data_IF_126111415704
#
_entry.id   IF_126111415704
#
_cell.length_a   1.000
_cell.length_b   1.000
_cell.length_c   1.000
_cell.angle_alpha   90.00
_cell.angle_beta   90.00
_cell.angle_gamma   90.00
#
_symmetry.space_group_name_H-M   'P 1'
#
loop_
_entity.id
_entity.type
_entity.pdbx_description
1 polymer ?
#
# COMPACT_ATOMS: atom_id res chain seq x y z
N UNK A 1 -4.79 23.21 -8.39
CA UNK A 1 -4.38 22.30 -8.45
C UNK A 1 -3.85 21.62 -7.75
N UNK A 2 -2.55 22.66 -7.39
CA UNK A 2 -1.31 22.04 -5.95
C UNK A 2 -2.06 21.87 -4.59
N UNK A 3 -3.20 22.88 -4.25
CA UNK A 3 -3.52 22.30 -2.93
C UNK A 3 -4.74 21.25 -2.57
N UNK A 4 -5.19 20.91 -3.82
CA UNK A 4 -6.44 19.42 -4.11
C UNK A 4 -5.21 18.25 -3.85
N UNK A 5 -3.84 18.34 -4.43
CA UNK A 5 -3.24 17.56 -4.53
C UNK A 5 -3.04 17.00 -3.00
N UNK A 6 -2.12 18.17 -2.53
CA UNK A 6 -1.96 18.23 -0.98
C UNK A 6 -2.73 17.66 -0.28
N UNK A 7 -4.14 17.85 -0.23
CA UNK A 7 -5.16 17.40 0.57
C UNK A 7 -5.03 16.21 0.75
N UNK A 8 -5.26 15.19 -1.12
CA UNK A 8 -6.10 14.35 -1.01
C UNK A 8 -4.32 13.36 -0.70
N UNK A 9 -3.01 13.69 -0.68
CA UNK A 9 -1.95 13.05 -0.18
C UNK A 9 -2.06 13.42 1.64
N UNK A 10 -2.48 14.04 2.26
CA UNK A 10 -3.00 14.03 3.76
C UNK A 10 -4.39 12.92 4.13
N UNK A 11 -4.73 13.04 2.84
CA UNK A 11 -6.47 11.98 2.81
C UNK A 11 -5.55 10.53 3.36
N UNK A 12 -5.14 10.28 2.02
CA UNK A 12 -4.14 8.80 1.85
C UNK A 12 -3.22 8.62 2.78
N UNK A 13 -2.93 9.38 3.54
CA UNK A 13 -1.54 9.54 4.47
C UNK A 13 -2.31 8.92 5.52
N UNK A 14 -3.04 9.55 6.06
CA UNK A 14 -4.27 9.41 7.40
C UNK A 14 -4.93 7.64 7.36
N UNK A 15 -4.92 7.60 5.66
CA UNK A 15 -5.94 6.38 5.80
C UNK A 15 -5.16 4.94 5.96
N UNK A 16 -3.40 5.44 5.55
CA UNK A 16 -2.80 3.74 5.92
C UNK A 16 -2.33 3.82 6.77
N UNK A 17 -2.13 5.10 7.98
CA UNK A 17 -1.92 5.18 9.36
C UNK A 17 -2.85 4.48 9.67
N UNK A 18 -4.52 4.76 10.27
CA UNK A 18 -5.54 3.98 10.18
C UNK A 18 -5.79 2.79 10.48
N UNK A 19 -5.59 2.03 8.91
CA UNK A 19 -5.63 0.81 8.59
C UNK A 19 -4.59 -0.21 9.08
N UNK A 20 -2.73 0.33 9.05
CA UNK A 20 -2.51 -0.01 10.41
C UNK A 20 -2.39 -0.55 11.55
N UNK A 21 -2.45 0.99 12.20
CA UNK A 21 -2.24 0.98 14.02
C UNK A 21 -3.72 1.29 14.81
N UNK A 22 -4.96 1.49 14.05
CA UNK A 22 -6.30 2.17 14.36
C UNK A 22 -6.95 0.53 14.92
N UNK A 23 -6.96 0.58 16.57
CA UNK A 23 -7.72 -0.78 16.76
C UNK A 23 -9.26 -0.80 16.83
N UNK A 24 -9.50 0.72 16.64
CA UNK A 24 -11.09 0.58 15.99
C UNK A 24 -11.55 0.82 14.91
N UNK A 25 -10.34 0.89 13.57
CA UNK A 25 -10.51 -0.01 12.72
C UNK A 25 -10.40 -1.26 12.52
N UNK A 26 -9.85 -2.08 12.86
CA UNK A 26 -10.10 -3.42 13.21
C UNK A 26 -11.12 -4.37 14.21
N UNK A 27 -11.60 -3.63 14.98
CA UNK A 27 -12.86 -3.73 15.48
C UNK A 27 -14.13 -3.55 14.39
N UNK A 28 -14.25 -2.39 13.38
CA UNK A 28 -15.23 -2.32 12.93
C UNK A 28 -15.01 -3.29 11.74
N UNK A 29 -13.92 -3.62 10.81
CA UNK A 29 -13.95 -4.42 10.15
C UNK A 29 -13.91 -5.75 10.44
N UNK A 30 -14.41 -6.10 11.65
CA UNK A 30 -14.68 -7.60 12.13
C UNK A 30 -16.25 -7.43 11.99
N UNK A 31 -16.83 -6.45 12.95
CA UNK A 31 -18.21 -6.33 12.39
C UNK A 31 -18.57 -6.10 10.77
N UNK A 32 -17.88 -5.77 10.19
CA UNK A 32 -18.55 -5.60 8.16
C UNK A 32 -18.05 -6.92 8.10
N UNK A 33 -17.08 -7.77 8.22
CA UNK A 33 -16.88 -8.73 7.87
C UNK A 33 -17.87 -9.98 8.14
N UNK A 34 -18.56 -10.14 9.22
CA UNK A 34 -19.46 -10.64 9.63
C UNK A 34 -20.87 -10.19 8.86
N UNK A 35 -20.89 -9.42 9.02
CA UNK A 35 -21.99 -8.76 7.89
C UNK A 35 -22.24 -9.00 6.68
N UNK A 36 -21.00 -9.23 5.84
CA UNK A 36 -20.74 -9.17 4.58
C UNK A 36 -21.12 -11.03 4.59
N UNK A 37 -20.48 -11.67 5.85
CA UNK A 37 -20.72 -12.93 5.56
C UNK A 37 -22.30 -13.73 5.38
N UNK A 38 -23.04 -12.69 6.75
CA UNK A 38 -24.58 -13.20 7.14
C UNK A 38 -25.04 -13.06 5.74
N UNK A 39 -25.11 -12.11 4.99
CA UNK A 39 -25.66 -11.41 3.49
C UNK A 39 -25.20 -12.37 3.15
N UNK A 40 -24.05 -12.81 2.83
CA UNK A 40 -24.13 -14.04 1.30
C UNK A 40 -24.45 -15.42 1.87
N UNK A 41 -24.22 -15.59 3.18
CA UNK A 41 -25.11 -17.01 3.68
C UNK A 41 -26.22 -16.60 3.11
N UNK A 42 -27.12 -15.84 2.88
CA UNK A 42 -28.38 -15.53 2.24
C UNK A 42 -28.79 -15.52 1.38
N UNK A 43 -27.42 -15.12 0.60
CA UNK A 43 -27.77 -14.83 -0.65
C UNK A 43 -28.10 -15.77 -2.14
N UNK A 44 -29.21 -15.39 -2.54
CA UNK A 44 -29.44 -17.02 -3.52
C UNK A 44 -29.01 -16.91 -4.93
N UNK A 45 -28.11 -15.82 -5.36
CA UNK A 45 -27.35 -15.58 -6.61
C UNK A 45 -26.15 -14.63 -6.39
N UNK A 46 -25.16 -14.45 -7.82
CA UNK A 46 -23.95 -13.39 -7.45
C UNK A 46 -24.29 -12.12 -6.75
N UNK A 47 -25.78 -11.51 -7.65
CA UNK A 47 -25.89 -9.91 -7.82
C UNK A 47 -26.77 -9.79 -6.13
N UNK A 48 -26.81 -10.89 -5.55
CA UNK A 48 -27.40 -10.90 -4.38
C UNK A 48 -26.18 -10.86 -3.38
N UNK A 49 -24.85 -11.22 -3.55
CA UNK A 49 -23.57 -11.15 -2.93
C UNK A 49 -22.83 -9.77 -2.91
N UNK A 50 -22.82 -9.52 -4.22
CA UNK A 50 -22.67 -8.22 -4.69
C UNK A 50 -22.99 -6.76 -4.24
N UNK A 51 -24.45 -6.91 -3.91
CA UNK A 51 -25.17 -6.35 -3.42
C UNK A 51 -25.06 -6.19 -1.60
N UNK A 52 -25.07 -7.46 -1.29
CA UNK A 52 -24.74 -7.05 0.07
C UNK A 52 -23.30 -6.78 0.76
N UNK A 53 -22.42 -7.66 -0.06
CA UNK A 53 -20.92 -6.61 0.12
C UNK A 53 -20.98 -5.53 0.06
N UNK A 54 -21.70 -4.64 -0.76
CA UNK A 54 -21.14 -2.92 -1.44
C UNK A 54 -22.22 -2.49 -0.23
N UNK A 55 -23.56 -2.95 0.33
CA UNK A 55 -24.31 -2.04 1.48
C UNK A 55 -23.13 -2.09 2.89
N UNK A 56 -22.39 -2.88 2.97
CA UNK A 56 -21.58 -3.67 4.00
C UNK A 56 -19.92 -2.45 3.63
N UNK A 57 -19.62 -2.66 3.15
CA UNK A 57 -18.06 -2.23 2.37
C UNK A 57 -17.96 -1.04 2.04
N UNK A 58 -19.18 -0.24 1.11
CA UNK A 58 -18.45 1.01 0.67
C UNK A 58 -18.77 1.91 1.73
N UNK A 59 -19.69 1.93 2.23
CA UNK A 59 -20.14 2.97 3.69
C UNK A 59 -18.80 2.90 4.70
N UNK A 60 -18.34 1.48 5.28
CA UNK A 60 -17.47 1.02 5.42
C UNK A 60 -15.81 1.98 5.33
N UNK A 61 -15.56 2.14 3.95
CA UNK A 61 -14.25 2.40 3.26
C UNK A 61 -14.62 3.74 3.47
N UNK A 62 -15.46 4.12 3.41
CA UNK A 62 -16.10 5.77 3.31
C UNK A 62 -16.20 6.66 5.03
N UNK A 63 -16.26 5.73 5.71
CA UNK A 63 -16.43 6.45 7.38
C UNK A 63 -14.69 6.17 7.57
N UNK A 64 -13.92 4.75 7.52
CA UNK A 64 -13.08 4.68 8.11
C UNK A 64 -11.89 5.05 7.33
N UNK A 65 -11.64 5.28 5.77
CA UNK A 65 -10.52 5.48 4.85
C UNK A 65 -10.67 6.80 4.89
N UNK A 66 -12.01 7.81 4.85
CA UNK A 66 -12.35 9.11 4.84
C UNK A 66 -12.40 9.32 2.74
N UNK A 67 -12.46 8.00 2.13
CA UNK A 67 -12.24 8.26 0.28
C UNK A 67 -13.61 7.91 -0.16
N UNK A 68 -14.33 8.93 -1.01
CA UNK A 68 -15.54 8.12 -1.36
C UNK A 68 -14.80 7.52 -2.86
N UNK A 69 -15.16 6.27 -2.62
CA UNK A 69 -14.62 5.44 -3.76
C UNK A 69 -15.89 5.07 -4.17
N UNK A 70 -16.47 5.05 -5.56
CA UNK A 70 -17.17 4.98 -6.17
C UNK A 70 -17.38 3.97 -7.01
N UNK A 71 -17.43 2.54 -6.86
CA UNK A 71 -17.24 1.08 -7.53
C UNK A 71 -17.86 1.58 -8.98
N UNK A 72 -17.17 1.09 -9.93
CA UNK A 72 -17.57 1.05 -11.83
C UNK A 72 -18.19 -0.40 -11.44
N UNK A 73 -19.29 -0.43 -12.34
CA UNK A 73 -19.71 -2.08 -12.51
C UNK A 73 -20.16 -2.04 -13.87
N UNK A 74 -20.12 -3.51 -14.06
CA UNK A 74 -19.97 -4.43 -15.06
C UNK A 74 -19.13 -3.63 -16.18
N UNK A 75 -18.16 -3.56 -16.42
CA UNK A 75 -17.00 -3.16 -17.28
C UNK A 75 -16.72 -3.96 -18.00
N UNK A 76 -17.00 -3.89 -19.38
CA UNK A 76 -16.41 -4.75 -20.30
C UNK A 76 -14.88 -5.18 -20.14
N UNK A 77 -14.14 -6.33 -20.99
CA UNK A 77 -13.15 -6.38 -21.13
C UNK A 77 -12.97 -6.74 -22.55
N UNK A 78 -12.53 -6.53 -23.49
CA UNK A 78 -11.97 -7.22 -25.25
C UNK A 78 -10.66 -7.92 -24.71
N UNK A 79 -10.21 -8.92 -25.44
CA UNK A 79 -9.20 -9.92 -25.83
C UNK A 79 -9.67 -10.73 -24.78
N UNK A 80 -9.84 -11.20 -23.95
CA UNK A 80 -9.89 -12.36 -22.97
C UNK A 80 -10.01 -13.81 -23.51
N UNK A 81 -8.64 -14.06 -23.80
CA UNK A 81 -8.56 -15.62 -24.36
C UNK A 81 -8.66 -16.43 -23.22
N UNK A 82 -9.58 -17.79 -22.78
CA UNK A 82 -10.16 -18.44 -22.39
C UNK A 82 -9.70 -19.57 -23.17
N UNK A 83 -8.28 -20.30 -22.31
CA UNK A 83 -7.84 -21.44 -22.65
C UNK A 83 -8.55 -22.76 -22.41
N UNK A 84 -9.60 -22.95 -22.76
CA UNK A 84 -10.68 -24.03 -22.41
C UNK A 84 -10.95 -24.58 -24.00
N UNK A 85 -11.29 -24.02 -24.96
CA UNK A 85 -11.60 -24.27 -26.06
C UNK A 85 -11.24 -24.05 -27.12
N UNK A 86 -10.54 -23.22 -27.55
CA UNK A 86 -9.85 -22.75 -28.56
C UNK A 86 -10.63 -21.52 -29.55
N UNK A 87 -11.35 -20.80 -28.82
CA UNK A 87 -12.17 -20.16 -29.60
C UNK A 87 -11.43 -17.83 -29.11
N UNK A 88 -10.58 -17.96 -29.88
CA UNK A 88 -10.33 -16.13 -29.42
C UNK A 88 -11.21 -15.55 -29.53
N UNK A 89 -11.41 -14.53 -28.92
CA UNK A 89 -12.59 -13.17 -29.16
C UNK A 89 -13.76 -13.31 -28.07
N UNK A 90 -13.61 -13.59 -26.87
CA UNK A 90 -14.47 -13.48 -25.66
C UNK A 90 -14.83 -11.95 -25.00
N UNK A 91 -15.54 -11.08 -25.06
CA UNK A 91 -15.98 -10.48 -24.17
C UNK A 91 -15.99 -10.44 -22.89
N UNK A 92 -15.38 -9.64 -21.91
CA UNK A 92 -15.89 -10.04 -20.73
C UNK A 92 -16.35 -9.56 -19.69
N UNK A 93 -16.88 -9.41 -18.93
CA UNK A 93 -17.67 -8.40 -17.86
C UNK A 93 -17.27 -8.53 -16.47
N UNK A 94 -16.56 -7.44 -16.13
CA UNK A 94 -16.22 -7.53 -14.88
C UNK A 94 -17.03 -7.04 -13.68
N UNK A 95 -17.07 -7.66 -12.62
CA UNK A 95 -19.08 -7.05 -11.84
C UNK A 95 -18.49 -5.59 -11.09
N UNK A 96 -17.14 -5.27 -10.74
CA UNK A 96 -16.64 -4.35 -9.81
C UNK A 96 -15.65 -3.95 -9.74
N UNK A 97 -15.04 -2.56 -10.27
CA UNK A 97 -13.60 -2.14 -10.16
C UNK A 97 -14.05 -1.12 -9.33
N UNK A 98 -12.94 -0.75 -8.64
CA UNK A 98 -12.79 0.27 -7.58
C UNK A 98 -10.97 0.99 -7.62
N UNK A 99 -11.15 1.68 -8.69
CA UNK A 99 -9.69 2.31 -9.05
C UNK A 99 -8.78 1.24 -9.89
N UNK A 100 -8.01 0.58 -9.08
CA UNK A 100 -7.18 -0.62 -9.63
C UNK A 100 -7.35 -1.94 -9.17
N UNK A 101 -8.22 -1.49 -8.09
CA UNK A 101 -9.30 -2.85 -7.38
C UNK A 101 -10.17 -3.54 -8.41
N UNK A 102 -9.70 -4.81 -8.78
CA UNK A 102 -10.85 -5.18 -9.74
C UNK A 102 -11.45 -6.21 -8.18
N UNK A 103 -13.05 -6.13 -8.49
CA UNK A 103 -13.83 -7.23 -7.09
C UNK A 103 -14.40 -8.49 -8.67
N UNK A 104 -14.04 -10.13 -8.26
CA UNK A 104 -14.88 -10.69 -9.19
C UNK A 104 -15.73 -11.49 -8.09
N UNK A 105 -17.18 -11.91 -8.27
CA UNK A 105 -17.95 -12.31 -7.18
C UNK A 105 -18.44 -13.45 -7.62
N UNK A 106 -18.63 -14.51 -6.57
CA UNK A 106 -19.81 -15.98 -7.44
C UNK A 106 -20.20 -15.90 -5.91
N UNK A 107 -21.19 -16.88 -6.62
CA UNK A 107 -22.06 -17.22 -5.40
C UNK A 107 -21.39 -18.95 -4.62
N UNK A 108 -21.55 -18.51 -3.59
CA UNK A 108 -20.64 -19.93 -2.42
C UNK A 108 -20.45 -21.21 -2.99
N UNK A 109 -21.64 -21.28 -4.01
CA UNK A 109 -21.77 -23.32 -4.80
C UNK A 109 -20.67 -22.71 -5.54
N UNK A 110 -20.38 -21.98 -6.38
CA UNK A 110 -19.49 -21.60 -7.02
C UNK A 110 -17.94 -21.92 -6.66
N UNK A 111 -17.61 -21.66 -5.90
CA UNK A 111 -16.72 -21.42 -4.77
C UNK A 111 -16.11 -22.86 -3.69
N UNK A 112 -17.14 -24.13 -3.66
CA UNK A 112 -16.95 -25.35 -3.30
C UNK A 112 -15.95 -26.20 -3.18
N UNK A 113 -15.75 -26.56 -5.36
CA UNK A 113 -15.01 -27.16 -6.05
C UNK A 113 -13.91 -27.27 -6.31
N UNK A 114 -12.80 -27.23 -6.17
CA UNK A 114 -11.55 -27.01 -6.90
C UNK A 114 -11.16 -26.56 -8.50
N UNK A 115 -12.40 -27.26 -9.00
CA UNK A 115 -12.52 -26.94 -10.26
C UNK A 115 -13.22 -26.19 -11.18
N UNK A 116 -14.07 -25.45 -10.01
CA UNK A 116 -15.01 -24.04 -10.13
C UNK A 116 -14.45 -23.19 -9.76
N UNK A 117 -13.46 -23.26 -8.63
CA UNK A 117 -12.56 -22.44 -8.34
C UNK A 117 -11.22 -21.51 -9.44
N UNK A 118 -10.73 -22.71 -9.80
CA UNK A 118 -9.78 -22.97 -10.74
C UNK A 118 -10.35 -21.79 -11.93
N UNK A 119 -11.64 -22.22 -12.63
CA UNK A 119 -12.05 -21.25 -13.36
C UNK A 119 -12.59 -20.36 -13.39
N UNK A 120 -12.83 -19.52 -11.76
CA UNK A 120 -13.03 -18.23 -11.45
C UNK A 120 -11.83 -17.71 -11.07
N UNK A 121 -10.55 -18.26 -10.59
CA UNK A 121 -9.14 -18.00 -10.86
C UNK A 121 -8.98 -17.55 -12.31
N UNK A 122 -8.94 -18.34 -13.25
CA UNK A 122 -9.02 -17.94 -14.44
C UNK A 122 -9.22 -17.04 -15.34
N UNK A 123 -10.56 -16.93 -14.59
CA UNK A 123 -11.59 -15.85 -14.94
C UNK A 123 -10.60 -14.06 -15.05
N UNK A 124 -9.99 -14.50 -13.34
CA UNK A 124 -10.06 -12.99 -12.69
C UNK A 124 -8.95 -12.86 -13.37
N UNK A 125 -7.91 -13.75 -13.48
CA UNK A 125 -6.31 -13.55 -13.86
C UNK A 125 -6.63 -12.81 -15.64
N UNK A 126 -8.01 -13.57 -16.44
CA UNK A 126 -8.20 -13.19 -17.78
C UNK A 126 -8.37 -11.53 -17.82
N UNK A 127 -9.15 -11.06 -16.66
CA UNK A 127 -9.53 -9.62 -16.77
C UNK A 127 -8.50 -8.81 -16.42
N UNK A 128 -7.77 -9.72 -15.44
CA UNK A 128 -6.26 -8.44 -15.07
C UNK A 128 -5.02 -8.70 -16.29
N UNK A 129 -5.08 -9.23 -17.10
CA UNK A 129 -3.88 -9.12 -18.06
C UNK A 129 -4.89 -8.42 -19.38
N UNK A 130 -6.07 -8.27 -19.56
CA UNK A 130 -6.42 -7.28 -20.51
C UNK A 130 -6.22 -6.13 -19.96
N UNK A 131 -6.75 -5.84 -18.44
CA UNK A 131 -6.07 -4.19 -17.86
C UNK A 131 -5.06 -3.85 -18.32
N UNK A 132 -4.24 -5.20 -18.23
CA UNK A 132 -2.48 -4.99 -18.25
C UNK A 132 -2.10 -4.04 -19.78
N UNK A 133 -2.85 -4.87 -20.37
CA UNK A 133 -2.73 -4.59 -22.24
C UNK A 133 -2.98 -2.83 -22.22
N UNK A 134 -4.37 -2.44 -21.37
CA UNK A 134 -4.82 -1.32 -21.89
C UNK A 134 -3.61 -0.30 -21.16
N UNK A 135 -2.81 -0.32 -20.28
CA UNK A 135 -2.09 0.77 -19.46
C UNK A 135 -1.43 0.27 -18.65
N UNK A 136 -0.20 0.85 -18.33
CA UNK A 136 0.76 1.04 -17.61
C UNK A 136 0.71 0.48 -15.91
N UNK A 137 -0.75 0.36 -15.61
CA UNK A 137 -1.44 0.93 -14.36
C UNK A 137 -1.45 -0.78 -13.88
N UNK A 138 -1.12 -0.87 -12.73
CA UNK A 138 -1.20 -2.09 -11.66
C UNK A 138 -2.21 -2.34 -11.52
N UNK A 139 -3.09 -3.45 -11.83
CA UNK A 139 -4.60 -3.79 -10.83
C UNK A 139 -3.94 -5.41 -10.48
N UNK A 140 -5.07 -4.90 -9.05
CA UNK A 140 -4.97 -6.29 -8.58
C UNK A 140 -6.82 -6.88 -8.04
N UNK A 141 -6.49 -8.33 -8.29
CA UNK A 141 -7.65 -8.67 -8.48
C UNK A 141 -9.00 -9.56 -7.15
N UNK A 142 -9.34 -9.13 -6.58
CA UNK A 142 -9.97 -9.91 -5.39
C UNK A 142 -11.33 -11.16 -5.78
N UNK A 143 -10.85 -12.41 -5.76
CA UNK A 143 -12.06 -13.37 -6.37
C UNK A 143 -12.95 -13.10 -4.87
N UNK A 144 -13.99 -13.13 -4.28
CA UNK A 144 -14.76 -13.83 -2.94
C UNK A 144 -16.22 -14.09 -3.48
N UNK A 145 -17.02 -14.87 -2.09
CA UNK A 145 -18.36 -15.31 -2.57
C UNK A 145 -18.51 -14.70 -1.47
N UNK A 146 -17.85 -13.55 -0.30
CA UNK A 146 -18.38 -12.95 0.67
C UNK A 146 -18.11 -13.67 1.69
N UNK A 147 -17.94 -14.97 1.50
CA UNK A 147 -17.70 -15.54 2.97
C UNK A 147 -16.21 -16.32 2.72
N UNK A 148 -15.38 -16.20 1.44
CA UNK A 148 -14.36 -16.56 1.11
C UNK A 148 -13.42 -15.64 0.39
N UNK A 149 -12.36 -15.14 0.41
CA UNK A 149 -11.48 -14.46 -0.47
C UNK A 149 -10.34 -15.45 -1.01
N UNK A 150 -9.67 -14.90 -2.35
CA UNK A 150 -8.45 -15.06 -2.61
C UNK A 150 -7.91 -13.36 -3.15
N UNK A 151 -6.92 -13.17 -3.91
CA UNK A 151 -6.11 -11.78 -4.19
C UNK A 151 -5.61 -12.42 -5.41
N UNK A 152 -5.25 -11.94 -6.43
CA UNK A 152 -4.43 -11.94 -7.48
C UNK A 152 -3.63 -10.81 -7.73
N UNK A 153 -2.78 -10.69 -8.50
CA UNK A 153 -1.83 -9.76 -8.91
C UNK A 153 -1.31 -9.89 -10.31
N UNK A 154 -1.39 -8.72 -11.48
CA UNK A 154 -1.34 -8.53 -12.50
C UNK A 154 0.01 -9.32 -12.66
N UNK A 155 1.24 -8.98 -11.60
CA UNK A 155 2.65 -9.47 -11.57
C UNK A 155 2.87 -10.70 -11.04
N UNK A 156 1.85 -11.71 -10.43
CA UNK A 156 1.86 -13.01 -9.52
C UNK A 156 0.79 -13.16 -8.99
N UNK A 157 0.78 -14.66 -7.56
CA UNK A 157 0.14 -14.65 -6.88
C UNK A 157 -0.04 -14.13 -5.38
N UNK A 158 -0.65 -13.32 -4.93
CA UNK A 158 -0.95 -12.74 -3.38
C UNK A 158 -1.26 -13.98 -2.52
N UNK A 159 -2.50 -14.73 -2.81
CA UNK A 159 -2.58 -15.68 -2.22
C UNK A 159 -2.83 -17.10 -3.23
N UNK A 160 -2.20 -17.82 -2.70
CA UNK A 160 -2.54 -19.36 -3.31
C UNK A 160 -4.14 -20.27 -2.97
N UNK A 161 -4.58 -19.83 -1.88
CA UNK A 161 -5.42 -20.50 -1.74
C UNK A 161 -7.00 -19.34 -1.49
N UNK A 162 -8.17 -19.79 -1.46
CA UNK A 162 -9.69 -19.53 -0.50
C UNK A 162 -9.00 -19.48 0.69
N UNK A 163 -8.98 -18.11 1.45
CA UNK A 163 -9.03 -18.06 2.86
C UNK A 163 -10.35 -17.39 3.56
N UNK A 164 -10.48 -17.39 4.77
CA UNK A 164 -12.01 -16.64 5.48
C UNK A 164 -11.66 -15.21 4.97
N UNK A 165 -12.90 -14.70 4.35
CA UNK A 165 -12.97 -13.13 4.62
C UNK A 165 -13.58 -12.92 6.23
N UNK A 166 -12.21 -12.45 6.84
CA UNK A 166 -12.26 -11.77 7.90
C UNK A 166 -11.67 -9.99 8.35
N UNK A 167 -11.65 -9.84 9.43
CA UNK A 167 -11.59 -8.11 9.94
C UNK A 167 -9.65 -8.44 8.88
N UNK A 168 -8.72 -9.64 8.81
CA UNK A 168 -7.65 -8.89 8.45
C UNK A 168 -8.04 -9.27 6.84
N UNK A 169 -8.64 -9.84 6.56
CA UNK A 169 -8.78 -9.82 4.62
C UNK A 169 -9.45 -8.44 4.38
N UNK A 170 -10.23 -7.87 5.29
CA UNK A 170 -10.75 -6.58 4.97
C UNK A 170 -9.73 -5.50 5.14
N UNK A 171 -8.70 -5.75 5.97
CA UNK A 171 -7.23 -5.20 6.41
C UNK A 171 -6.52 -5.14 5.01
N UNK A 172 -6.20 -6.11 4.11
CA UNK A 172 -5.77 -6.27 3.41
C UNK A 172 -6.27 -5.55 2.52
N UNK A 173 -7.92 -5.30 2.05
CA UNK A 173 -8.40 -5.43 0.37
C UNK A 173 -8.07 -3.72 0.67
N UNK A 174 -8.58 -3.15 2.05
CA UNK A 174 -8.71 -1.73 2.64
C UNK A 174 -6.78 -0.87 2.14
N UNK A 175 -6.12 -1.84 2.23
CA UNK A 175 -4.68 -1.70 2.17
C UNK A 175 -4.65 -1.91 0.46
N UNK A 176 -4.63 -2.58 -0.28
CA UNK A 176 -4.64 -2.62 -1.34
C UNK A 176 -5.46 -1.35 -2.28
N UNK A 177 -7.00 -1.00 -1.98
CA UNK A 177 -7.17 -0.25 -2.27
C UNK A 177 -6.45 1.63 -1.98
N UNK A 178 -5.88 1.49 -0.82
CA UNK A 178 -5.61 2.95 -0.58
C UNK A 178 -3.61 2.66 -1.32
N UNK A 179 -2.93 1.49 -1.11
CA UNK A 179 -1.77 1.47 -1.67
C UNK A 179 -1.57 1.18 -3.43
N UNK A 180 -2.73 1.21 -4.33
CA UNK A 180 -2.83 0.72 -5.88
C UNK A 180 -3.19 2.20 -6.15
N UNK A 181 -3.28 3.51 -6.20
CA UNK A 181 -3.25 4.34 -6.54
C UNK A 181 -2.02 4.72 -6.36
N UNK A 182 -1.11 4.15 -7.13
CA UNK A 182 0.53 4.25 -7.34
C UNK A 182 0.40 5.07 -8.62
N UNK A 183 1.14 6.40 -8.37
CA UNK A 183 2.16 7.06 -9.03
C UNK A 183 3.17 6.16 -9.60
N UNK A 184 3.49 6.54 -10.72
CA UNK A 184 4.16 5.79 -11.57
C UNK A 184 5.50 6.01 -10.89
N UNK A 185 6.49 4.93 -11.60
CA UNK A 185 8.30 5.47 -10.42
C UNK A 185 8.77 6.73 -11.42
N UNK A 186 8.28 7.99 -11.45
CA UNK A 186 8.84 9.19 -12.27
C UNK A 186 9.70 9.92 -11.09
N UNK A 187 10.80 10.44 -11.00
CA UNK A 187 11.88 11.42 -9.99
C UNK A 187 10.63 11.73 -9.63
N UNK A 188 10.04 12.66 -10.23
CA UNK A 188 8.99 13.91 -9.53
C UNK A 188 7.87 13.22 -8.59
N UNK A 189 7.19 12.03 -8.92
CA UNK A 189 7.05 11.00 -7.68
C UNK A 189 7.65 10.93 -6.53
N UNK A 190 8.98 10.46 -6.72
CA UNK A 190 9.78 9.75 -5.58
C UNK A 190 9.98 10.95 -4.71
N UNK A 191 10.24 12.27 -5.53
CA UNK A 191 10.42 13.65 -4.53
C UNK A 191 9.01 13.96 -3.65
N UNK A 192 7.50 13.49 -4.31
CA UNK A 192 7.08 13.91 -3.46
C UNK A 192 6.23 13.04 -2.74
N UNK A 193 6.59 11.79 -2.36
CA UNK A 193 6.47 10.38 -2.33
C UNK A 193 7.48 10.57 -0.77
N UNK A 194 8.42 10.81 -0.85
CA UNK A 194 9.65 10.56 -0.03
C UNK A 194 10.32 11.73 0.16
N UNK A 195 10.45 13.10 -0.29
CA UNK A 195 10.64 14.53 0.24
C UNK A 195 9.86 14.59 1.50
N UNK A 196 10.91 15.33 2.29
CA UNK A 196 11.22 15.75 3.81
C UNK A 196 9.33 17.07 3.32
N UNK A 197 8.68 16.77 4.59
CA UNK A 197 7.36 17.48 4.67
C UNK A 197 6.19 16.59 5.28
N UNK A 198 5.41 17.65 5.59
CA UNK A 198 4.72 16.67 6.30
C UNK A 198 3.69 16.49 5.59
N UNK A 199 2.74 15.24 5.34
CA UNK A 199 2.80 14.06 5.60
C UNK A 199 3.87 13.20 4.69
N UNK A 200 5.12 12.91 5.13
CA UNK A 200 5.93 11.99 4.11
C UNK A 200 6.13 11.10 5.29
N UNK A 201 6.25 9.94 4.55
CA UNK A 201 6.62 8.36 5.08
C UNK A 201 8.08 8.74 5.43
N UNK A 202 8.98 9.71 4.58
CA UNK A 202 10.85 10.22 5.53
C UNK A 202 10.46 10.94 7.05
N UNK A 203 9.12 11.83 6.67
CA UNK A 203 8.77 12.22 8.12
C UNK A 203 8.86 11.32 9.36
N UNK A 204 7.89 10.61 9.20
CA UNK A 204 7.28 9.31 9.88
C UNK A 204 8.87 8.60 10.35
N UNK A 205 9.73 8.04 9.01
CA UNK A 205 10.89 6.82 9.79
C UNK A 205 11.96 8.21 10.14
N UNK A 206 12.14 9.69 10.25
CA UNK A 206 13.36 10.43 11.01
C UNK A 206 12.66 10.21 12.05
N UNK A 207 11.60 10.77 12.62
CA UNK A 207 10.51 10.90 13.58
C UNK A 207 10.83 9.82 14.74
N UNK A 208 10.83 8.63 14.22
CA UNK A 208 10.71 7.16 14.59
C UNK A 208 12.42 6.78 15.00
N UNK A 209 13.39 7.26 14.03
CA UNK A 209 14.30 6.81 14.28
C UNK A 209 14.99 7.75 14.97
N UNK A 210 14.96 9.03 15.31
CA UNK A 210 15.35 10.29 16.09
C UNK A 210 14.65 9.83 17.77
N UNK A 211 13.77 8.78 17.87
CA UNK A 211 12.97 8.82 19.06
C UNK A 211 14.06 7.63 20.04
N UNK A 212 14.11 6.32 18.61
CA UNK A 212 14.71 5.57 18.71
C UNK A 212 16.29 5.87 19.41
N UNK A 213 16.72 6.71 18.84
CA UNK A 213 18.09 6.98 19.40
C UNK A 213 18.35 7.64 20.57
N UNK A 214 16.97 8.35 20.69
CA UNK A 214 17.36 9.09 22.13
C UNK A 214 16.57 8.20 23.54
N UNK A 215 15.59 7.04 23.13
CA UNK A 215 15.55 6.02 24.19
C UNK A 215 15.96 5.08 24.60
N UNK A 216 16.59 4.30 23.28
CA UNK A 216 17.26 3.65 23.58
C UNK A 216 18.36 2.58 22.46
N UNK A 217 19.65 3.85 22.88
CA UNK A 217 20.86 3.83 22.68
C UNK A 217 21.84 2.42 23.12
N UNK A 218 21.48 1.53 22.47
CA UNK A 218 22.66 0.48 23.13
C UNK A 218 24.41 0.55 22.74
N UNK A 219 24.80 -0.04 23.55
CA UNK A 219 26.30 0.11 23.67
C UNK A 219 26.77 0.40 21.88
N UNK A 220 26.09 -0.43 20.93
CA UNK A 220 26.69 -0.43 19.44
C UNK A 220 26.01 0.61 18.63
N UNK A 221 24.89 0.84 19.04
CA UNK A 221 24.26 2.47 18.69
C UNK A 221 25.44 3.04 18.83
N UNK A 222 24.89 3.73 19.73
CA UNK A 222 26.07 4.41 20.38
C UNK A 222 27.44 4.53 19.68
N UNK A 223 28.11 3.65 19.82
CA UNK A 223 29.52 3.57 19.22
C UNK A 223 29.44 4.02 17.81
N UNK A 224 28.63 3.13 16.47
CA UNK A 224 28.05 3.43 15.30
C UNK A 224 27.59 5.02 15.31
N UNK A 225 26.75 5.79 16.02
CA UNK A 225 26.95 7.37 16.03
C UNK A 225 27.90 8.26 16.66
N UNK A 226 28.59 8.03 17.61
CA UNK A 226 29.44 8.52 17.77
C UNK A 226 31.06 8.58 16.97
N UNK A 227 31.10 7.02 16.25
CA UNK A 227 32.02 7.19 14.71
C UNK A 227 31.61 8.15 13.99
N UNK A 228 30.12 7.75 13.26
CA UNK A 228 29.65 8.57 12.16
C UNK A 228 29.92 10.21 12.46
N UNK A 229 29.22 10.67 13.78
CA UNK A 229 29.28 11.80 14.56
C UNK A 229 31.16 12.59 14.12
N UNK A 230 31.87 11.92 14.59
CA UNK A 230 33.17 12.10 14.17
C UNK A 230 33.97 12.91 12.63
N UNK A 231 33.31 11.56 12.15
CA UNK A 231 33.49 11.57 10.77
C UNK A 231 33.06 12.91 9.90
N UNK A 232 31.85 12.65 10.44
CA UNK A 232 31.02 13.76 9.95
C UNK A 232 30.97 15.83 10.51
N UNK A 233 31.61 15.51 11.64
CA UNK A 233 32.04 16.68 12.28
C UNK A 233 33.97 16.91 11.49
N UNK A 234 34.54 16.35 10.85
CA UNK A 234 35.91 16.16 10.17
C UNK A 234 35.53 16.69 8.81
N UNK A 235 34.80 16.28 7.82
CA UNK A 235 34.26 16.69 6.69
C UNK A 235 33.30 17.72 6.57
N UNK A 236 32.80 18.13 7.55
CA UNK A 236 31.79 19.53 7.28
C UNK A 236 31.70 20.11 8.47
N UNK A 237 32.22 20.56 9.49
CA UNK A 237 32.09 21.57 10.46
C UNK A 237 33.23 22.41 9.80
N UNK A 238 33.77 22.72 9.45
CA UNK A 238 34.84 23.38 8.98
C UNK A 238 34.62 24.89 9.39
N UNK A 239 35.30 26.22 10.00
CA UNK A 239 34.69 27.29 10.86
C UNK A 239 34.57 28.33 9.65
N UNK A 240 35.10 27.99 8.87
CA UNK A 240 35.48 29.25 7.48
C UNK A 240 33.42 29.08 7.15
N UNK A 241 33.03 28.41 7.47
CA UNK A 241 31.55 28.04 6.57
C UNK A 241 30.26 28.40 7.61
N UNK A 242 30.75 29.21 8.08
CA UNK A 242 29.31 29.49 10.07
C UNK A 242 27.98 29.75 9.27
N UNK A 243 27.78 30.47 8.25
CA UNK A 243 26.74 30.82 7.88
C UNK A 243 25.91 29.52 7.09
N UNK A 244 26.72 28.66 6.57
CA UNK A 244 26.09 27.14 5.84
C UNK A 244 25.97 26.10 6.92
N UNK A 245 26.61 26.53 8.15
CA UNK A 245 26.62 25.52 9.22
C UNK A 245 24.59 26.00 10.03
N UNK A 246 24.73 27.08 10.04
CA UNK A 246 23.41 28.19 11.04
C UNK A 246 22.48 27.91 9.73
N UNK A 247 22.13 28.07 8.74
CA UNK A 247 21.27 27.45 7.65
C UNK A 247 21.10 26.26 7.60
N UNK A 248 22.12 25.19 7.99
CA UNK A 248 21.73 23.53 8.12
C UNK A 248 20.92 23.31 9.19
N UNK A 249 21.71 23.98 10.67
CA UNK A 249 20.72 23.84 11.79
C UNK A 249 19.57 24.36 11.52
N UNK A 250 19.03 25.97 10.64
CA UNK A 250 17.30 25.99 10.55
C UNK A 250 16.60 24.88 10.20
N UNK A 251 17.35 24.50 9.08
CA UNK A 251 16.67 23.17 8.48
C UNK A 251 16.21 22.13 9.09
N UNK A 252 17.22 21.52 10.15
CA UNK A 252 16.62 20.51 10.38
C UNK A 252 16.36 20.94 11.93
N UNK A 253 16.24 22.21 12.53
CA UNK A 253 15.20 22.43 13.25
C UNK A 253 13.62 22.50 12.74
N UNK A 254 13.42 22.63 11.57
CA UNK A 254 11.87 22.37 10.83
C UNK A 254 12.09 21.11 10.63
N UNK A 255 12.79 20.24 10.28
CA UNK A 255 12.52 18.68 10.31
C UNK A 255 12.50 18.18 12.16
N UNK A 256 13.01 18.34 12.28
CA UNK A 256 12.57 18.02 14.00
C UNK A 256 11.48 18.21 14.72
N UNK A 257 10.87 19.74 14.44
CA UNK A 257 9.84 20.51 14.80
C UNK A 257 9.88 21.12 15.88
N UNK A 258 10.97 20.99 16.19
CA UNK A 258 11.76 21.83 17.70
C UNK A 258 12.88 22.43 17.46
N UNK A 259 13.04 23.44 18.59
CA UNK A 259 14.67 23.77 18.59
C UNK A 259 15.48 23.20 18.56
N UNK A 260 16.96 22.89 18.46
CA UNK A 260 17.92 22.47 18.65
C UNK A 260 18.75 23.02 19.55
N UNK A 261 18.96 22.80 20.46
CA UNK A 261 19.82 23.13 22.19
C UNK A 261 20.92 22.90 21.98
N UNK A 262 21.68 22.03 21.12
CA UNK A 262 22.71 21.97 21.23
C UNK A 262 23.44 20.91 19.89
N UNK A 263 24.66 21.07 20.02
CA UNK A 263 25.54 20.80 18.46
C UNK A 263 25.09 18.91 18.63
N UNK A 264 24.93 18.14 19.39
CA UNK A 264 24.55 16.92 19.86
C UNK A 264 23.03 16.62 19.28
N UNK A 265 21.87 17.45 19.18
CA UNK A 265 20.85 17.10 18.83
C UNK A 265 21.20 17.75 17.29
N UNK A 266 21.32 18.71 17.12
CA UNK A 266 21.54 18.41 15.37
C UNK A 266 22.66 17.58 14.98
N UNK A 267 23.88 16.51 15.28
CA UNK A 267 23.96 15.57 15.31
C UNK A 267 22.93 14.27 15.07
N UNK A 268 22.26 14.14 15.95
CA UNK A 268 20.88 13.39 16.15
C UNK A 268 19.89 13.53 14.93
N UNK A 269 19.47 14.07 14.63
CA UNK A 269 18.39 14.49 13.57
C UNK A 269 19.69 14.37 12.55
N UNK A 270 20.78 14.74 12.38
CA UNK A 270 21.48 14.41 10.78
C UNK A 270 21.12 12.67 10.81
N UNK A 271 21.85 12.27 11.61
CA UNK A 271 22.26 10.83 11.56
C UNK A 271 21.26 10.27 11.26
N UNK A 272 19.65 10.75 12.10
CA UNK A 272 18.05 9.91 11.75
C UNK A 272 17.98 10.29 10.40
N UNK A 273 18.23 11.73 9.65
CA UNK A 273 17.73 12.03 8.30
C UNK A 273 18.41 11.08 7.33
N UNK A 274 19.95 10.75 7.32
CA UNK A 274 20.68 10.17 6.61
C UNK A 274 20.50 8.99 6.93
N UNK A 275 20.22 8.42 8.06
CA UNK A 275 19.66 6.49 8.03
C UNK A 275 18.46 6.17 7.57
N UNK A 276 17.26 7.31 7.50
CA UNK A 276 16.10 7.21 7.19
C UNK A 276 16.19 7.20 5.48
N UNK A 277 17.51 8.42 4.84
CA UNK A 277 17.50 8.28 3.09
C UNK A 277 18.21 6.83 2.65
N UNK A 278 19.14 6.65 3.46
CA UNK A 278 19.54 5.05 3.24
C UNK A 278 19.10 4.23 3.37
N UNK A 279 17.97 3.96 3.84
CA UNK A 279 16.98 2.70 4.13
C UNK A 279 16.13 2.88 2.98
N UNK A 280 15.70 4.33 2.59
CA UNK A 280 14.59 4.86 1.44
C UNK A 280 15.72 3.74 -0.08
N UNK A 281 16.80 4.38 0.40
CA UNK A 281 17.44 4.19 -1.05
C UNK A 281 17.89 2.61 -1.55
N UNK A 282 17.76 1.94 -0.39
CA UNK A 282 18.16 0.12 -0.39
C UNK A 282 16.94 0.14 -0.28
N UNK A 283 15.61 0.21 -0.27
CA UNK A 283 14.41 -0.09 -0.41
C UNK A 283 14.17 -0.34 -2.10
N UNK A 284 14.47 1.24 -2.50
CA UNK A 284 14.34 1.49 -4.35
C UNK A 284 14.86 0.62 -4.78
N UNK A 285 16.28 0.25 -4.73
CA UNK A 285 17.28 -0.26 -5.11
C UNK A 285 17.19 -1.66 -5.24
N UNK A 286 16.46 -2.38 -4.04
CA UNK A 286 16.14 -3.55 -4.51
C UNK A 286 14.88 -4.02 -4.80
N UNK A 287 14.27 -3.07 -4.97
CA UNK A 287 12.46 -3.46 -5.72
C UNK A 287 13.15 -2.94 -7.24
N UNK A 288 13.80 -2.06 -7.18
CA UNK A 288 14.28 -2.01 -9.32
C UNK A 288 15.20 -3.26 -9.26
N UNK A 289 15.92 -3.54 -8.98
CA UNK A 289 17.00 -4.97 -8.98
C UNK A 289 16.02 -6.24 -8.99
N UNK A 290 15.65 -6.55 -7.64
CA UNK A 290 14.59 -7.48 -7.78
C UNK A 290 13.56 -7.64 -8.84
N UNK A 291 13.26 -6.68 -9.79
CA UNK A 291 12.38 -6.61 -10.83
C UNK A 291 13.06 -6.79 -12.26
N UNK A 292 14.48 -6.27 -12.10
CA UNK A 292 15.59 -6.76 -13.23
C UNK A 292 15.56 -8.44 -13.10
N UNK A 293 16.33 -8.82 -12.03
CA UNK A 293 17.28 -9.72 -12.10
C UNK A 293 16.32 -11.15 -11.38
N UNK A 294 14.94 -10.69 -11.27
CA UNK A 294 14.34 -12.47 -10.52
C UNK A 294 12.82 -12.04 -11.51
N UNK A 295 12.89 -12.15 -12.82
CA UNK A 295 11.21 -12.15 -13.05
C UNK A 295 10.54 -13.45 -12.79
N UNK A 296 11.19 -14.49 -12.40
CA UNK A 296 10.30 -15.78 -12.01
C UNK A 296 10.01 -16.25 -10.49
N UNK A 297 10.79 -15.53 -9.57
CA UNK A 297 11.32 -16.63 -8.22
C UNK A 297 11.19 -15.84 -6.68
N UNK A 298 10.60 -14.48 -6.67
CA UNK A 298 10.38 -14.23 -4.94
C UNK A 298 8.70 -14.20 -4.69
N UNK A 299 8.27 -14.83 -4.23
CA UNK A 299 7.08 -15.00 -3.37
C UNK A 299 7.58 -14.20 -1.50
N UNK A 300 7.46 -12.85 -1.63
CA UNK A 300 7.16 -11.82 -0.70
C UNK A 300 6.00 -12.07 0.13
N UNK A 301 6.00 -12.62 1.42
CA UNK A 301 5.22 -12.46 2.39
C UNK A 301 5.26 -11.74 3.42
N UNK A 302 4.96 -10.54 3.46
CA UNK A 302 4.96 -9.39 4.20
C UNK A 302 4.15 -9.65 5.15
#
# INVERSE_FOLDING_TARGET
MAVLEEIQKKIKFKAQEKIVTDSDFLLAADIISKKINESSYLAKNEAEVVSGFDLAFIPFIKDFIGIDYRPEKEIFVDGIKYNTTGRSNSKGRIDSRIGSLVIEFKHRDKLKKDNDINKAVLQLQAYLDSLKLEGSQRYVGVLTDGINYLIRDTDGILTSKLQPLDKNAIRKICGLLVLLNKKALHPKNIVDDFCYGSPSLTTQLITNLLSALESNMTGRSQMLFNEWKELFRLAHDDKSQQTAILDRKLSLEDIAGHRLLTNDDEYKVLYALQTAYAIIVKIIAYKTLSGLVFENDYNFQI
#
